data_IF_839312536527
#
_entry.id   IF_839312536527
#
_cell.length_a   1.000
_cell.length_b   1.000
_cell.length_c   1.000
_cell.angle_alpha   90.00
_cell.angle_beta   90.00
_cell.angle_gamma   90.00
#
_symmetry.space_group_name_H-M   'P 1'
#
loop_
_entity.id
_entity.type
_entity.pdbx_description
1 polymer ?
#
# COMPACT_ATOMS: atom_id res chain seq x y z
N UNK A 1 10.12 11.07 -1.19
CA UNK A 1 10.23 10.60 -2.61
C UNK A 1 11.32 10.07 -3.19
N UNK A 2 12.62 10.72 -2.84
CA UNK A 2 13.67 10.26 -3.10
C UNK A 2 14.10 8.80 -2.22
N UNK A 3 13.90 8.82 -0.98
CA UNK A 3 13.68 7.62 -0.04
C UNK A 3 13.60 6.30 -0.47
N UNK A 4 12.37 6.09 -1.36
CA UNK A 4 11.17 5.50 -1.43
C UNK A 4 11.59 5.10 -3.04
N UNK A 5 12.52 5.74 -3.49
CA UNK A 5 13.30 5.60 -5.16
C UNK A 5 14.46 4.21 -4.81
N UNK A 6 15.18 5.19 -3.82
CA UNK A 6 16.36 4.37 -3.68
C UNK A 6 16.34 3.21 -3.11
N UNK A 7 15.24 2.89 -2.00
CA UNK A 7 14.91 2.18 -1.41
C UNK A 7 14.53 0.51 -2.17
N UNK A 8 13.44 0.82 -3.17
CA UNK A 8 12.69 0.25 -4.14
C UNK A 8 14.48 -0.33 -5.34
N UNK A 9 14.87 0.02 -5.29
CA UNK A 9 16.16 0.11 -6.26
C UNK A 9 17.13 -0.82 -6.10
N UNK A 10 17.06 -0.24 -4.29
CA UNK A 10 18.26 -1.04 -3.63
C UNK A 10 17.64 -2.87 -3.57
N UNK A 11 16.64 -2.89 -3.04
CA UNK A 11 15.76 -4.16 -3.01
C UNK A 11 15.79 -4.77 -4.09
N UNK A 12 15.45 -4.17 -5.05
CA UNK A 12 15.70 -4.74 -6.66
C UNK A 12 16.90 -5.55 -7.15
N UNK A 13 18.03 -4.64 -6.99
CA UNK A 13 19.25 -5.12 -7.09
C UNK A 13 19.83 -6.34 -5.42
N UNK A 14 19.65 -6.54 -4.84
CA UNK A 14 19.45 -7.17 -3.71
C UNK A 14 18.72 -8.36 -3.79
N UNK A 15 17.70 -8.31 -4.85
CA UNK A 15 16.64 -9.32 -4.86
C UNK A 15 15.88 -9.67 -3.31
N UNK A 16 15.33 -8.88 -3.28
CA UNK A 16 14.65 -8.73 -1.59
C UNK A 16 13.26 -8.54 -2.03
N UNK A 17 12.49 -9.32 -1.45
CA UNK A 17 11.10 -9.72 -0.89
C UNK A 17 10.55 -8.27 -0.70
N UNK A 18 9.34 -7.93 -1.52
CA UNK A 18 8.59 -6.36 -1.13
C UNK A 18 7.53 -6.72 -0.75
N UNK A 19 6.88 -5.94 0.29
CA UNK A 19 5.41 -6.36 0.37
C UNK A 19 5.16 -4.53 0.93
N UNK A 20 3.86 -4.43 0.13
CA UNK A 20 3.18 -3.22 0.58
C UNK A 20 2.22 -3.39 1.61
N UNK A 21 1.85 -2.87 2.93
CA UNK A 21 0.96 -2.65 3.91
C UNK A 21 -0.08 -1.60 4.09
N UNK A 22 -0.84 -1.45 4.47
CA UNK A 22 -1.57 0.03 4.55
C UNK A 22 -2.23 -0.34 5.72
N UNK A 23 -2.02 0.56 7.07
CA UNK A 23 -2.70 0.65 8.28
C UNK A 23 -3.83 1.02 8.10
N UNK A 24 -5.04 0.57 8.61
CA UNK A 24 -6.73 1.12 8.46
C UNK A 24 -6.51 1.69 9.92
N UNK A 25 -7.46 2.93 9.45
CA UNK A 25 -7.64 4.41 10.63
C UNK A 25 -6.25 4.70 11.19
N UNK A 26 -5.25 4.49 10.54
CA UNK A 26 -3.63 4.88 11.08
C UNK A 26 -4.25 5.93 12.38
N UNK A 27 -4.55 7.13 12.31
CA UNK A 27 -4.70 8.63 12.63
C UNK A 27 -5.42 8.04 14.69
N UNK A 28 -6.46 6.91 14.48
CA UNK A 28 -6.79 6.59 15.07
C UNK A 28 -6.08 6.00 16.57
N UNK A 29 -5.00 5.52 16.46
CA UNK A 29 -4.25 4.42 17.14
C UNK A 29 -2.98 5.23 17.73
N UNK A 30 -3.13 6.97 17.76
CA UNK A 30 -2.88 8.09 18.00
C UNK A 30 -2.87 8.12 19.81
N UNK A 31 -2.00 8.15 20.64
CA UNK A 31 -2.35 8.61 21.72
C UNK A 31 -2.62 9.93 22.09
N UNK A 32 -3.31 10.62 22.38
CA UNK A 32 -3.34 12.26 22.59
C UNK A 32 -2.88 12.08 24.19
N UNK A 33 -1.62 13.48 23.95
CA UNK A 33 -0.89 13.88 25.41
C UNK A 33 -1.78 14.78 26.04
N UNK A 34 -2.55 15.54 25.24
CA UNK A 34 -3.33 16.98 25.63
C UNK A 34 -4.94 16.46 25.84
N UNK A 35 -5.99 17.24 26.54
CA UNK A 35 -7.52 16.86 26.75
C UNK A 35 -8.13 17.73 25.95
N UNK A 36 -8.17 17.10 24.28
CA UNK A 36 -8.98 17.47 23.40
C UNK A 36 -10.37 17.47 23.84
N UNK A 37 -11.36 18.03 23.70
CA UNK A 37 -12.63 18.07 23.11
C UNK A 37 -13.29 18.44 22.17
N UNK A 38 -14.50 17.73 21.73
CA UNK A 38 -15.29 18.33 20.38
C UNK A 38 -16.33 18.58 20.75
N UNK A 39 -17.33 19.56 20.17
CA UNK A 39 -18.76 19.30 20.20
C UNK A 39 -18.94 18.15 19.61
N UNK A 40 -20.20 17.84 19.96
CA UNK A 40 -21.26 16.49 19.82
C UNK A 40 -21.17 16.49 17.77
N UNK A 41 -21.21 15.32 17.50
CA UNK A 41 -21.67 15.18 15.88
C UNK A 41 -23.15 15.74 15.47
N UNK A 42 -23.31 16.05 14.44
CA UNK A 42 -24.83 16.71 14.04
C UNK A 42 -25.66 15.05 14.16
N UNK A 43 -26.94 15.26 15.15
CA UNK A 43 -27.64 14.50 14.94
C UNK A 43 -27.55 13.73 16.42
N UNK A 44 -26.73 13.98 17.40
CA UNK A 44 -26.66 13.57 18.72
C UNK A 44 -26.87 14.68 19.53
N UNK A 45 -27.34 15.71 19.39
CA UNK A 45 -26.88 17.18 20.09
C UNK A 45 -28.32 17.14 19.52
N UNK A 46 -29.37 17.98 21.27
CA UNK A 46 -30.50 18.74 20.77
C UNK A 46 -29.66 20.21 20.59
N UNK A 47 -30.50 20.83 20.69
CA UNK A 47 -30.74 22.58 20.93
C UNK A 47 -30.78 22.63 21.91
N UNK A 48 -29.57 23.48 22.76
CA UNK A 48 -28.98 23.73 23.87
C UNK A 48 -28.59 21.98 24.81
N UNK A 49 -27.87 21.50 24.50
CA UNK A 49 -26.83 20.47 24.94
C UNK A 49 -25.74 21.24 25.29
N UNK A 50 -25.59 21.50 26.39
CA UNK A 50 -24.24 21.74 27.05
C UNK A 50 -23.01 20.79 26.98
N UNK A 51 -23.36 19.58 26.58
CA UNK A 51 -22.32 17.93 26.60
C UNK A 51 -21.40 18.60 25.58
N UNK A 52 -19.85 17.73 25.88
CA UNK A 52 -19.44 18.27 25.04
C UNK A 52 -18.25 16.81 24.71
N UNK A 53 -17.59 16.17 23.89
CA UNK A 53 -16.97 14.62 23.84
C UNK A 53 -15.35 15.20 23.89
N UNK A 54 -14.45 14.00 25.01
CA UNK A 54 -13.57 14.09 25.48
C UNK A 54 -13.13 13.33 24.19
N UNK A 55 -12.47 13.54 23.59
CA UNK A 55 -11.13 12.52 23.13
C UNK A 55 -10.27 11.72 23.42
N UNK A 56 -10.19 10.49 23.49
CA UNK A 56 -9.28 9.23 24.10
C UNK A 56 -8.52 8.84 23.20
N UNK A 57 -8.13 9.07 22.23
CA UNK A 57 -7.27 8.66 21.00
C UNK A 57 -7.29 9.75 19.69
N UNK A 58 -6.29 10.20 18.98
CA UNK A 58 -6.34 11.41 18.05
C UNK A 58 -7.04 10.85 16.73
N UNK A 59 -7.75 11.81 16.03
CA UNK A 59 -9.28 11.94 15.36
C UNK A 59 -8.31 12.47 14.42
N UNK A 60 -8.91 12.11 12.70
CA UNK A 60 -8.69 12.57 12.15
C UNK A 60 -9.21 14.36 11.41
N UNK A 61 -8.63 15.35 11.22
CA UNK A 61 -8.40 16.50 11.30
C UNK A 61 -8.03 17.56 12.35
N UNK A 62 -7.67 16.31 13.17
CA UNK A 62 -6.61 17.25 14.19
C UNK A 62 -4.90 17.34 13.28
N UNK A 63 -4.80 18.60 14.42
CA UNK A 63 -3.50 19.00 13.59
C UNK A 63 -2.22 18.23 14.26
N UNK A 64 -2.35 17.95 14.92
CA UNK A 64 -0.83 16.86 15.96
C UNK A 64 -1.43 15.19 15.57
N UNK A 65 -2.40 14.49 14.68
CA UNK A 65 -2.97 13.21 14.58
C UNK A 65 -1.84 12.56 13.83
N UNK A 66 -1.31 12.85 12.72
CA UNK A 66 -0.29 12.15 12.27
C UNK A 66 0.85 11.87 13.19
N UNK A 67 1.54 13.33 13.89
CA UNK A 67 2.54 13.21 14.53
C UNK A 67 2.50 11.98 15.91
N UNK A 68 1.10 12.05 16.01
CA UNK A 68 0.69 10.88 17.43
C UNK A 68 0.80 9.65 16.97
N UNK A 69 0.06 9.51 15.35
CA UNK A 69 0.33 8.21 15.18
C UNK A 69 1.74 7.76 15.06
N UNK A 70 2.54 8.77 14.33
CA UNK A 70 4.17 8.24 13.85
C UNK A 70 4.92 8.31 15.25
N UNK A 71 4.72 8.72 16.27
CA UNK A 71 5.01 8.64 17.78
C UNK A 71 4.89 7.56 18.20
N UNK A 72 3.50 6.91 18.10
CA UNK A 72 3.20 5.47 18.58
C UNK A 72 4.06 4.57 17.90
N UNK A 73 3.65 4.32 16.05
CA UNK A 73 4.09 3.23 15.49
C UNK A 73 5.65 3.21 15.76
N UNK A 74 6.51 4.48 15.41
CA UNK A 74 8.03 4.30 15.76
C UNK A 74 8.21 3.66 17.21
N UNK A 75 7.69 4.18 18.30
CA UNK A 75 7.88 3.43 19.98
C UNK A 75 7.84 2.29 19.44
N UNK A 76 6.50 1.37 18.71
CA UNK A 76 6.41 0.16 18.63
C UNK A 76 7.18 -0.62 18.37
N UNK A 77 7.78 0.15 16.96
CA UNK A 77 8.67 -0.77 16.21
C UNK A 77 10.06 -0.81 17.21
N UNK A 78 10.38 -0.14 17.62
CA UNK A 78 11.72 0.68 18.92
C UNK A 78 12.06 -0.92 19.95
N UNK A 79 10.89 -1.18 20.31
CA UNK A 79 10.40 -1.54 21.51
C UNK A 79 10.32 -3.08 20.44
N UNK A 80 9.90 -3.17 19.69
CA UNK A 80 9.88 -4.84 18.63
C UNK A 80 11.36 -4.84 18.01
N UNK A 81 12.52 -3.98 18.60
CA UNK A 81 14.19 -4.12 17.95
C UNK A 81 14.19 -3.82 17.19
N UNK A 82 13.55 -3.32 15.96
CA UNK A 82 14.23 -2.24 14.92
C UNK A 82 15.24 -0.72 15.41
N UNK A 83 15.83 -0.38 14.73
CA UNK A 83 16.31 0.71 14.54
C UNK A 83 16.47 2.09 13.56
N UNK A 84 16.03 2.87 13.87
CA UNK A 84 15.90 4.09 13.08
C UNK A 84 17.12 4.60 12.37
N UNK A 85 16.82 4.59 11.30
CA UNK A 85 18.34 5.09 10.23
C UNK A 85 18.37 6.45 10.59
N UNK A 86 19.55 7.04 10.78
CA UNK A 86 20.04 8.38 10.89
C UNK A 86 19.91 9.45 9.68
N UNK A 87 19.92 9.21 8.47
CA UNK A 87 19.59 9.62 7.35
C UNK A 87 17.99 9.71 7.36
N UNK A 88 16.90 9.06 7.76
CA UNK A 88 15.64 9.24 7.21
C UNK A 88 15.03 8.93 8.54
N UNK A 89 14.42 9.65 9.20
CA UNK A 89 13.10 8.75 10.25
C UNK A 89 12.37 8.23 9.72
N UNK A 90 11.90 7.95 8.12
CA UNK A 90 11.41 6.86 8.09
C UNK A 90 11.29 5.72 7.91
N UNK A 91 12.46 5.52 7.72
CA UNK A 91 13.44 4.42 7.86
C UNK A 91 13.93 3.37 8.64
N UNK A 92 13.27 2.03 9.03
CA UNK A 92 13.52 1.37 10.43
C UNK A 92 14.32 0.30 9.67
N UNK A 93 15.35 -0.33 10.18
CA UNK A 93 16.19 -1.51 10.24
C UNK A 93 16.86 -2.53 10.62
N UNK A 94 16.19 -3.35 10.65
CA UNK A 94 16.92 -4.56 11.83
C UNK A 94 17.66 -5.63 11.19
N UNK A 95 18.53 -5.74 11.65
CA UNK A 95 19.71 -6.87 10.99
C UNK A 95 20.16 -8.03 12.02
N UNK A 96 20.29 -9.51 11.78
CA UNK A 96 20.98 -10.07 12.32
C UNK A 96 21.78 -10.47 11.83
N UNK A 97 23.00 -11.88 11.91
CA UNK A 97 23.83 -12.50 11.49
C UNK A 97 23.63 -13.11 9.70
N UNK A 98 22.20 -13.04 9.25
CA UNK A 98 21.81 -14.36 8.24
C UNK A 98 20.70 -13.09 7.93
N UNK A 99 20.08 -12.46 8.50
CA UNK A 99 18.62 -11.89 8.03
C UNK A 99 18.59 -10.04 8.26
N UNK A 100 17.97 -9.73 7.18
CA UNK A 100 18.02 -8.71 6.79
C UNK A 100 16.51 -7.52 6.67
N UNK A 101 16.32 -6.55 7.70
CA UNK A 101 14.32 -6.53 7.13
C UNK A 101 14.75 -4.76 7.24
N UNK A 102 13.98 -4.10 6.58
CA UNK A 102 13.84 -2.76 6.59
C UNK A 102 12.31 -2.38 5.90
N UNK A 103 12.00 -1.65 7.06
CA UNK A 103 10.49 -1.22 6.91
C UNK A 103 10.67 0.83 7.03
N UNK A 104 9.86 1.06 5.12
CA UNK A 104 9.92 2.45 5.04
C UNK A 104 8.57 2.83 5.02
N UNK A 105 8.30 3.74 5.99
CA UNK A 105 7.03 4.14 6.21
C UNK A 105 6.75 5.55 5.77
N UNK A 106 5.63 5.16 5.49
CA UNK A 106 5.06 6.98 4.68
C UNK A 106 3.58 7.15 5.30
N UNK A 107 3.11 7.67 6.09
CA UNK A 107 2.01 7.72 6.70
C UNK A 107 1.40 6.79 6.81
N UNK A 108 0.45 6.41 6.29
CA UNK A 108 -0.62 4.94 6.63
C UNK A 108 0.27 3.76 5.49
N UNK A 109 1.17 3.79 4.74
CA UNK A 109 1.47 2.99 3.84
C UNK A 109 3.15 2.28 4.75
N UNK A 110 2.80 0.86 4.51
CA UNK A 110 4.19 0.78 5.32
C UNK A 110 5.12 -0.45 4.04
N UNK A 111 5.99 -0.04 3.66
CA UNK A 111 6.22 -1.04 2.69
C UNK A 111 7.63 -1.59 2.99
N UNK A 112 7.83 -2.89 3.31
CA UNK A 112 8.69 -4.05 3.99
C UNK A 112 9.78 -4.55 2.72
N UNK A 113 10.91 -4.24 3.02
CA UNK A 113 11.89 -5.19 2.42
C UNK A 113 12.84 -6.03 3.09
N UNK A 114 12.64 -7.37 2.67
CA UNK A 114 13.15 -8.60 3.22
C UNK A 114 14.56 -9.17 2.47
N UNK A 115 15.37 -9.72 3.11
CA UNK A 115 15.75 -11.14 2.29
C UNK A 115 15.05 -12.74 2.58
N UNK A 116 14.29 -12.38 3.66
CA UNK A 116 13.91 -13.51 4.52
C UNK A 116 12.39 -13.22 4.63
N UNK A 117 11.42 -13.99 3.90
CA UNK A 117 10.16 -14.11 4.08
C UNK A 117 9.59 -14.61 5.50
N UNK A 118 9.89 -14.93 6.40
CA UNK A 118 9.81 -15.71 7.26
C UNK A 118 9.89 -14.48 8.51
N UNK A 119 10.63 -13.48 8.16
CA UNK A 119 10.97 -12.05 9.16
C UNK A 119 9.75 -11.10 8.38
N UNK A 120 9.52 -11.65 7.35
CA UNK A 120 8.25 -10.66 6.70
C UNK A 120 6.65 -10.77 7.53
N UNK A 121 6.71 -11.73 7.62
CA UNK A 121 5.54 -12.83 8.27
C UNK A 121 5.42 -12.56 9.90
N UNK A 122 6.12 -12.74 10.22
CA UNK A 122 6.35 -12.32 11.76
C UNK A 122 6.14 -10.70 12.13
N UNK A 123 6.67 -9.54 11.00
CA UNK A 123 6.80 -8.44 11.48
C UNK A 123 5.21 -8.01 10.86
N UNK A 124 4.47 -8.40 9.41
CA UNK A 124 3.07 -8.28 9.68
C UNK A 124 1.98 -8.78 10.34
N UNK A 125 2.33 -10.11 11.55
CA UNK A 125 1.81 -10.23 12.61
C UNK A 125 2.08 -9.31 13.54
N UNK A 126 2.75 -9.50 13.86
CA UNK A 126 3.12 -8.09 15.18
C UNK A 126 2.42 -6.34 13.91
N UNK A 127 2.63 -6.10 13.42
CA UNK A 127 1.98 -4.84 12.75
C UNK A 127 0.37 -5.18 12.89
N UNK A 128 0.03 -6.39 12.41
CA UNK A 128 -1.55 -6.47 12.54
C UNK A 128 -2.11 -6.79 13.89
N UNK A 129 -1.85 -7.08 14.63
CA UNK A 129 -1.71 -7.50 16.04
C UNK A 129 -1.87 -5.97 17.38
N UNK A 130 -0.85 -4.97 16.24
CA UNK A 130 -0.70 -3.50 17.13
C UNK A 130 -1.78 -2.57 16.36
N UNK A 131 -2.08 -2.91 15.16
CA UNK A 131 -2.85 -1.48 14.33
C UNK A 131 -3.49 -2.11 12.85
N UNK A 132 -4.00 -3.61 13.35
CA UNK A 132 -4.95 -4.11 12.35
C UNK A 132 -4.36 -3.62 10.98
N UNK A 133 -3.66 -4.31 10.44
CA UNK A 133 -2.60 -3.73 8.88
C UNK A 133 -3.90 -4.69 7.69
N UNK A 134 -4.30 -4.25 6.79
CA UNK A 134 -4.45 -4.86 5.50
C UNK A 134 -3.30 -4.56 4.54
N UNK A 135 -3.10 -6.01 4.11
CA UNK A 135 -2.07 -6.49 2.94
C UNK A 135 -2.12 -6.24 1.34
N UNK A 136 -1.76 -5.02 1.02
CA UNK A 136 -1.81 -4.41 -0.26
C UNK A 136 -1.10 -5.17 -1.50
N UNK A 137 -0.84 -6.52 -0.90
CA UNK A 137 -0.20 -7.81 -2.04
C UNK A 137 -1.62 -8.20 -3.18
N UNK A 138 -1.22 -7.32 -3.97
CA UNK A 138 -2.40 -7.90 -5.10
C UNK A 138 -2.45 -9.60 -5.21
N UNK A 139 -2.75 -10.32 -4.77
CA UNK A 139 -2.91 -12.12 -4.87
C UNK A 139 -2.22 -12.56 -6.34
N UNK A 140 -1.47 -12.01 -6.99
CA UNK A 140 -0.41 -12.96 -7.87
C UNK A 140 0.44 -13.63 -7.67
N UNK A 141 0.67 -14.31 -5.81
CA UNK A 141 1.59 -15.30 -6.10
C UNK A 141 1.40 -16.18 -6.51
N UNK A 142 0.37 -16.93 -7.03
CA UNK A 142 0.14 -18.09 -7.60
C UNK A 142 0.42 -17.93 -9.59
N UNK A 143 0.09 -16.92 -9.85
CA UNK A 143 0.54 -16.87 -11.55
C UNK A 143 1.64 -17.45 -12.05
N UNK A 144 1.03 -18.17 -13.34
CA UNK A 144 2.45 -18.57 -14.23
C UNK A 144 3.33 -17.41 -14.88
N UNK A 145 4.30 -16.86 -14.89
CA UNK A 145 5.13 -15.94 -15.21
C UNK A 145 4.69 -16.08 -16.80
N UNK A 146 4.60 -14.68 -17.97
CA UNK A 146 4.44 -14.14 -19.29
C UNK A 146 5.83 -13.80 -20.04
N UNK A 147 5.99 -13.88 -20.93
CA UNK A 147 7.39 -13.39 -21.27
C UNK A 147 6.89 -12.18 -22.13
N UNK A 148 5.86 -12.10 -22.03
CA UNK A 148 5.43 -10.65 -22.55
C UNK A 148 4.17 -10.01 -22.01
N UNK A 149 3.78 -8.74 -22.32
CA UNK A 149 2.66 -7.78 -21.57
C UNK A 149 1.46 -7.88 -22.35
N UNK A 150 1.54 -8.18 -23.47
CA UNK A 150 0.68 -8.01 -24.43
C UNK A 150 0.37 -8.54 -25.63
N UNK A 151 -0.68 -9.44 -26.16
CA UNK A 151 -0.24 -9.87 -27.75
C UNK A 151 -0.90 -8.69 -28.59
N UNK A 152 0.11 -8.59 -29.83
CA UNK A 152 -0.16 -7.65 -30.59
C UNK A 152 -1.39 -7.68 -31.23
N UNK A 153 -1.97 -9.12 -31.70
CA UNK A 153 -2.64 -9.55 -32.70
C UNK A 153 -4.45 -9.44 -31.76
N UNK A 154 -4.40 -9.30 -30.38
CA UNK A 154 -5.92 -8.98 -29.75
C UNK A 154 -6.51 -7.61 -30.12
N UNK A 155 -7.32 -7.68 -31.35
CA UNK A 155 -8.31 -6.41 -31.40
C UNK A 155 -8.77 -6.23 -30.01
N UNK A 156 -8.45 -5.22 -29.02
CA UNK A 156 -9.58 -5.09 -27.34
C UNK A 156 -10.48 -4.48 -28.26
N UNK A 157 -11.88 -5.49 -28.72
CA UNK A 157 -13.27 -4.74 -28.94
C UNK A 157 -13.71 -4.25 -28.03
N UNK A 158 -14.33 -3.06 -28.26
CA UNK A 158 -15.06 -2.36 -27.30
C UNK A 158 -16.90 -2.99 -27.14
N UNK A 159 -17.28 -4.05 -27.98
CA UNK A 159 -17.85 -4.63 -27.70
C UNK A 159 -18.30 -6.59 -27.72
N UNK A 160 -16.69 -6.58 -26.85
CA UNK A 160 -16.58 -8.08 -25.77
C UNK A 160 -18.18 -8.46 -25.73
N UNK A 161 -18.93 -9.47 -26.13
CA UNK A 161 -19.76 -9.96 -25.79
C UNK A 161 -19.51 -10.72 -24.17
N UNK A 162 -18.45 -10.33 -23.58
CA UNK A 162 -18.13 -10.86 -21.70
C UNK A 162 -18.92 -10.27 -20.86
N UNK A 163 -19.23 -10.64 -19.91
CA UNK A 163 -20.11 -9.96 -18.39
C UNK A 163 -18.83 -8.55 -18.61
N UNK A 164 -19.74 -7.50 -18.05
CA UNK A 164 -19.55 -6.28 -17.52
C UNK A 164 -18.84 -6.77 -15.76
N UNK A 165 -17.72 -6.13 -15.70
CA UNK A 165 -17.18 -6.42 -14.79
C UNK A 165 -17.95 -5.93 -13.12
N UNK A 166 -18.22 -6.73 -12.44
CA UNK A 166 -19.02 -6.57 -11.08
C UNK A 166 -18.27 -5.58 -9.94
N UNK A 167 -17.29 -5.10 -10.02
CA UNK A 167 -16.63 -4.25 -9.33
C UNK A 167 -15.85 -3.18 -10.55
N UNK A 168 -15.78 -2.46 -10.97
CA UNK A 168 -15.07 -1.52 -12.09
C UNK A 168 -14.26 -0.67 -10.81
N UNK A 169 -14.39 -0.33 -9.82
CA UNK A 169 -13.45 0.33 -8.78
C UNK A 169 -12.08 -0.48 -8.99
N UNK A 170 -12.02 -1.92 -9.03
CA UNK A 170 -11.05 -2.53 -8.40
C UNK A 170 -10.21 -2.58 -10.17
N UNK A 171 -11.03 -3.01 -11.12
CA UNK A 171 -10.55 -2.31 -12.18
C UNK A 171 -9.28 -1.25 -12.52
N UNK A 172 -10.48 -0.13 -12.19
CA UNK A 172 -9.25 1.39 -12.19
C UNK A 172 -8.38 1.59 -11.25
N UNK A 173 -8.33 0.85 -10.09
CA UNK A 173 -7.15 1.28 -9.27
C UNK A 173 -6.22 0.33 -9.51
N UNK A 174 -5.74 -0.95 -10.29
CA UNK A 174 -5.58 -1.68 -10.61
C UNK A 174 -4.64 -0.70 -11.93
N UNK A 175 -5.01 -0.08 -13.13
CA UNK A 175 -5.03 1.06 -14.05
C UNK A 175 -4.33 1.53 -13.63
N UNK A 176 -4.43 2.11 -12.84
CA UNK A 176 -3.76 3.34 -12.36
C UNK A 176 -2.29 2.94 -11.67
N UNK A 177 -2.48 2.29 -10.45
CA UNK A 177 -0.84 1.28 -10.42
C UNK A 177 -0.09 1.10 -11.63
N UNK A 178 -0.33 0.75 -12.16
CA UNK A 178 0.39 0.33 -13.83
C UNK A 178 0.44 1.69 -14.61
N UNK A 179 0.00 2.75 -14.60
CA UNK A 179 0.66 3.81 -15.06
C UNK A 179 1.19 4.51 -14.33
N UNK A 180 1.06 4.83 -13.01
CA UNK A 180 2.50 4.99 -12.33
C UNK A 180 3.76 4.28 -12.75
N UNK A 181 3.71 2.43 -13.26
CA UNK A 181 4.46 2.01 -13.24
C UNK A 181 5.16 2.57 -14.81
N UNK A 182 4.56 2.97 -15.61
CA UNK A 182 4.74 2.90 -17.12
C UNK A 182 6.53 4.03 -17.28
N UNK A 183 6.40 4.82 -16.01
CA UNK A 183 7.37 5.80 -15.97
C UNK A 183 8.92 5.46 -15.68
N UNK A 184 8.87 4.44 -15.15
CA UNK A 184 9.53 3.36 -14.95
C UNK A 184 10.24 2.69 -16.09
N UNK A 185 8.88 2.09 -16.06
CA UNK A 185 9.14 0.91 -17.31
C UNK A 185 8.47 0.98 -18.62
N UNK A 186 9.01 1.49 -20.03
CA UNK A 186 8.70 1.98 -20.69
C UNK A 186 7.82 0.89 -21.79
N UNK A 187 8.52 -0.45 -21.48
CA UNK A 187 7.39 -1.94 -22.33
C UNK A 187 6.18 -1.84 -21.85
N UNK A 188 6.13 -1.10 -20.84
CA UNK A 188 4.37 -1.10 -20.67
C UNK A 188 3.92 -0.37 -20.81
N UNK A 189 3.97 0.60 -21.81
CA UNK A 189 3.74 1.83 -21.86
C UNK A 189 1.84 1.70 -22.80
N UNK A 190 2.34 0.62 -23.78
CA UNK A 190 1.59 0.06 -25.02
C UNK A 190 0.51 -0.56 -24.25
N UNK A 191 0.81 -1.17 -23.71
CA UNK A 191 -0.11 -2.38 -22.76
C UNK A 191 -0.99 -1.54 -21.89
N UNK A 192 -0.60 -0.57 -21.18
CA UNK A 192 -1.48 0.20 -20.20
C UNK A 192 -2.49 1.30 -20.90
N UNK A 193 -1.82 1.94 -21.96
CA UNK A 193 -2.76 3.02 -22.30
C UNK A 193 -3.49 2.22 -23.30
N UNK A 194 -3.70 1.03 -23.74
CA UNK A 194 -4.69 0.56 -24.25
C UNK A 194 -5.47 -0.01 -23.18
N UNK A 195 -5.66 -0.48 -22.05
CA UNK A 195 -6.01 -0.63 -21.14
C UNK A 195 -6.85 0.09 -20.47
N UNK A 196 -6.30 1.09 -20.82
CA UNK A 196 -6.43 2.35 -20.01
C UNK A 196 -8.03 2.92 -20.49
N UNK A 197 -8.12 2.71 -22.06
CA UNK A 197 -9.20 3.10 -22.79
C UNK A 197 -10.84 2.40 -22.26
N UNK A 198 -10.22 1.50 -21.48
CA UNK A 198 -11.85 0.54 -20.57
C UNK A 198 -12.03 0.97 -19.31
N UNK A 199 -11.24 1.92 -18.89
CA UNK A 199 -11.93 2.26 -17.38
C UNK A 199 -13.40 2.77 -17.06
N UNK A 200 -14.01 3.17 -18.03
CA UNK A 200 -15.51 3.82 -17.93
C UNK A 200 -16.12 2.35 -17.91
N UNK A 201 -16.26 2.04 -18.72
CA UNK A 201 -16.78 0.55 -19.09
C UNK A 201 -16.17 -1.04 -19.01
N UNK A 202 -15.33 -1.23 -18.03
CA UNK A 202 -14.38 -2.87 -17.71
C UNK A 202 -15.17 -4.04 -17.71
N UNK A 203 -14.89 -4.93 -18.92
CA UNK A 203 -15.33 -6.24 -19.03
C UNK A 203 -14.06 -7.05 -18.64
N UNK A 204 -14.90 -8.58 -18.40
CA UNK A 204 -13.78 -9.17 -17.81
C UNK A 204 -12.66 -9.65 -18.79
N UNK A 205 -12.81 -9.46 -20.22
CA UNK A 205 -11.50 -9.74 -21.06
C UNK A 205 -10.33 -8.96 -20.60
N UNK A 206 -10.96 -7.86 -20.37
CA UNK A 206 -9.77 -6.19 -19.86
C UNK A 206 -9.24 -6.88 -19.12
N UNK A 207 -10.36 -7.22 -17.78
CA UNK A 207 -9.51 -7.81 -16.25
C UNK A 207 -8.01 -8.79 -16.56
N UNK A 208 -8.57 -9.82 -17.19
CA UNK A 208 -7.12 -10.76 -17.63
C UNK A 208 -6.33 -10.40 -18.71
N UNK A 209 -6.37 -9.11 -19.37
CA UNK A 209 -5.44 -8.84 -19.87
C UNK A 209 -4.56 -7.91 -19.07
N UNK A 210 -5.32 -7.16 -17.89
CA UNK A 210 -4.67 -6.51 -16.92
C UNK A 210 -3.85 -7.43 -16.41
N UNK A 211 -4.91 -8.75 -15.86
CA UNK A 211 -3.65 -9.95 -15.12
C UNK A 211 -2.42 -9.99 -15.68
N UNK A 212 -2.62 -10.19 -16.74
CA UNK A 212 -1.26 -10.69 -18.01
C UNK A 212 0.10 -9.79 -17.70
N UNK A 213 -0.46 -8.46 -17.91
CA UNK A 213 0.45 -7.51 -17.68
C UNK A 213 0.95 -7.52 -15.78
N UNK A 214 0.43 -7.85 -15.16
CA UNK A 214 1.27 -8.02 -13.70
C UNK A 214 1.82 -9.47 -13.72
N UNK A 215 1.79 -10.51 -14.56
CA UNK A 215 2.19 -11.63 -14.23
C UNK A 215 3.60 -11.32 -15.50
N UNK A 216 3.74 -10.31 -16.45
CA UNK A 216 4.82 -9.86 -17.06
C UNK A 216 5.93 -9.23 -16.41
N UNK A 217 5.03 -8.10 -15.42
CA UNK A 217 5.95 -7.42 -14.19
C UNK A 217 6.82 -8.72 -13.15
N UNK A 218 5.94 -9.61 -13.02
CA UNK A 218 6.23 -10.70 -12.06
C UNK A 218 7.45 -11.64 -12.74
N UNK A 219 7.42 -11.86 -14.16
CA UNK A 219 8.57 -12.49 -14.19
C UNK A 219 9.89 -11.72 -15.20
N UNK A 220 9.11 -10.20 -15.24
CA UNK A 220 10.37 -9.27 -15.51
C UNK A 220 10.60 -8.69 -14.16
N UNK A 221 10.92 -8.46 -13.00
CA UNK A 221 11.55 -7.76 -12.25
C UNK A 221 11.91 -6.16 -12.17
N UNK A 222 12.38 -6.29 -13.13
CA UNK A 222 13.67 -4.71 -13.77
C UNK A 222 14.83 -5.00 -12.82
#
# INVERSE_FOLDING_TARGET
>A
MTTVRVFLAIATTKQWYLHQLDVNNAFLHGDLNEEVYMQLPLGFSTPNDPRVCKLKKSLYGLRQASRQWYSKLSSSLLKFGFSQAKTDSSLFIRQTSTSFIALLIYVDDVIIASNDLKEIDVVKKFLHESFTIKDLDSGFSGSKPVGFPMESSLKLTANDSSPLLSDPASYRRLIGRLLYLTITRPDLVYAVQALSQFMSNPHSTHLQDAERVLRYIKATPG
#
